data_IF_124107047923
#
_entry.id   IF_124107047923
#
_cell.length_a   1.000
_cell.length_b   1.000
_cell.length_c   1.000
_cell.angle_alpha   90.00
_cell.angle_beta   90.00
_cell.angle_gamma   90.00
#
_symmetry.space_group_name_H-M   'P 1'
#
loop_
_entity.id
_entity.type
_entity.pdbx_description
1 polymer ?
#
# COMPACT_ATOMS: atom_id res chain seq x y z
N UNK A 1 3.57 20.69 13.21
CA UNK A 1 2.91 20.70 12.38
C UNK A 1 3.10 19.01 11.82
N UNK A 2 1.64 17.97 11.51
CA UNK A 2 1.85 17.03 11.00
C UNK A 2 2.10 17.38 9.49
N UNK A 3 2.82 16.54 8.46
CA UNK A 3 3.57 16.64 7.59
C UNK A 3 2.61 15.23 6.67
N UNK A 4 2.45 15.44 5.40
CA UNK A 4 1.92 14.47 4.76
C UNK A 4 2.77 13.29 4.28
N UNK A 5 3.77 13.45 4.15
CA UNK A 5 4.93 12.49 4.79
C UNK A 5 5.44 11.57 6.04
N UNK A 6 4.86 12.06 6.83
CA UNK A 6 5.40 11.07 8.10
C UNK A 6 4.30 10.06 8.42
N UNK A 7 5.08 8.86 8.87
CA UNK A 7 5.09 7.81 9.26
C UNK A 7 4.99 6.53 7.85
N UNK A 8 5.89 7.20 7.49
CA UNK A 8 6.60 6.07 5.90
C UNK A 8 6.86 5.04 6.33
N UNK A 9 6.25 3.81 6.22
CA UNK A 9 6.58 1.99 6.56
C UNK A 9 6.16 1.98 5.66
N UNK A 10 5.98 1.58 4.55
CA UNK A 10 4.64 0.77 3.44
C UNK A 10 5.46 1.37 1.77
N UNK A 11 6.08 0.69 1.15
CA UNK A 11 6.28 0.51 -0.54
C UNK A 11 5.75 -0.59 -1.14
N UNK A 12 4.11 0.18 -1.88
CA UNK A 12 3.39 -0.97 -2.43
C UNK A 12 3.36 -1.00 -4.29
N UNK A 13 4.13 -2.02 -4.68
CA UNK A 13 3.97 -2.84 -5.50
C UNK A 13 2.94 -3.20 -7.06
N UNK A 14 2.89 -2.83 -7.75
CA UNK A 14 2.03 -3.73 -8.71
C UNK A 14 2.47 -4.75 -9.40
N UNK A 15 2.34 -6.10 -9.65
CA UNK A 15 2.71 -7.29 -10.18
C UNK A 15 1.71 -7.54 -11.37
N UNK A 16 2.03 -8.19 -12.13
CA UNK A 16 1.43 -9.34 -13.09
C UNK A 16 1.01 -10.47 -12.52
N UNK A 17 1.86 -11.23 -12.13
CA UNK A 17 2.04 -12.39 -11.24
C UNK A 17 2.88 -12.46 -10.11
N UNK A 18 2.04 -12.57 -9.12
CA UNK A 18 2.45 -12.48 -7.78
C UNK A 18 3.42 -13.79 -7.45
N UNK A 19 3.42 -14.76 -8.05
CA UNK A 19 4.38 -15.81 -7.97
C UNK A 19 5.61 -15.78 -8.43
N UNK A 20 5.81 -15.38 -9.62
CA UNK A 20 7.03 -14.74 -10.60
C UNK A 20 7.62 -13.56 -10.44
N UNK A 21 6.85 -12.57 -9.35
CA UNK A 21 7.25 -11.52 -8.77
C UNK A 21 8.47 -11.87 -7.85
N UNK A 22 7.54 -12.51 -6.51
CA UNK A 22 7.98 -12.84 -5.49
C UNK A 22 9.43 -13.36 -5.42
N UNK A 23 9.21 -14.82 -6.66
CA UNK A 23 10.38 -15.43 -6.84
C UNK A 23 11.59 -14.57 -7.28
N UNK A 24 11.18 -13.64 -8.04
CA UNK A 24 12.30 -12.91 -8.63
C UNK A 24 12.72 -11.89 -7.56
N UNK A 25 12.18 -11.20 -7.02
CA UNK A 25 12.37 -10.45 -5.84
C UNK A 25 13.53 -11.35 -4.69
N UNK A 26 13.02 -12.77 -4.54
CA UNK A 26 13.70 -13.68 -3.62
C UNK A 26 14.84 -13.98 -4.31
N UNK A 27 15.09 -14.27 -5.99
CA UNK A 27 16.31 -14.50 -6.26
C UNK A 27 17.17 -13.45 -6.55
N UNK A 28 16.34 -12.22 -6.73
CA UNK A 28 17.60 -10.88 -7.67
C UNK A 28 18.03 -10.31 -6.15
N UNK A 29 17.26 -9.86 -5.32
CA UNK A 29 17.46 -9.02 -3.92
C UNK A 29 17.09 -9.74 -2.53
N UNK A 30 17.07 -11.14 -2.18
CA UNK A 30 16.98 -11.94 -1.20
C UNK A 30 15.71 -11.76 -0.44
N UNK A 31 14.81 -11.13 -0.80
CA UNK A 31 13.89 -10.93 -0.25
C UNK A 31 12.74 -12.53 -0.35
N UNK A 32 12.87 -13.57 0.24
CA UNK A 32 12.60 -14.82 0.52
C UNK A 32 11.02 -15.39 1.33
N UNK A 33 10.81 -14.54 2.09
CA UNK A 33 9.50 -14.68 2.89
C UNK A 33 8.76 -13.65 2.72
N UNK A 34 7.35 -14.10 2.20
CA UNK A 34 6.04 -13.13 2.25
C UNK A 34 4.84 -13.95 3.30
N UNK A 35 4.08 -13.09 3.54
CA UNK A 35 2.77 -13.49 3.95
C UNK A 35 1.74 -13.44 2.58
N UNK A 36 0.86 -14.16 2.24
CA UNK A 36 -0.03 -14.01 0.88
C UNK A 36 -1.00 -13.62 1.76
N UNK A 37 -2.32 -12.93 0.94
CA UNK A 37 -3.43 -12.78 1.70
C UNK A 37 -3.99 -12.44 -0.05
N UNK A 38 -5.27 -13.45 -0.11
CA UNK A 38 -6.54 -12.81 -0.84
C UNK A 38 -7.06 -11.68 0.06
N UNK A 39 -6.73 -10.08 -0.63
CA UNK A 39 -7.35 -8.96 -0.01
C UNK A 39 -8.85 -9.10 -0.85
N UNK A 40 -9.38 -8.90 -1.70
CA UNK A 40 -10.51 -8.83 -2.18
C UNK A 40 -10.42 -10.06 -3.70
N UNK A 41 -11.92 -10.50 -4.04
CA UNK A 41 -12.09 -11.31 -5.04
C UNK A 41 -11.64 -10.71 -6.19
N UNK A 42 -10.47 -9.59 -6.10
CA UNK A 42 -9.85 -9.31 -7.70
C UNK A 42 -8.67 -9.15 -7.35
N UNK A 43 -7.73 -9.13 -6.18
CA UNK A 43 -6.55 -8.52 -5.62
C UNK A 43 -6.15 -9.87 -4.80
N UNK A 44 -5.19 -9.87 -4.73
CA UNK A 44 -4.11 -10.97 -3.99
C UNK A 44 -3.02 -10.10 -3.57
N UNK A 45 -2.51 -9.93 -2.71
CA UNK A 45 -1.23 -9.29 -2.24
C UNK A 45 0.04 -10.48 -1.49
N UNK A 46 1.43 -10.19 -1.66
CA UNK A 46 2.09 -10.55 -0.79
C UNK A 46 2.79 -9.45 0.11
N UNK A 47 3.24 -9.59 1.12
CA UNK A 47 3.71 -8.61 2.68
C UNK A 47 5.11 -9.25 2.83
N UNK A 48 6.24 -8.48 3.05
CA UNK A 48 7.33 -8.60 3.79
C UNK A 48 8.06 -7.43 4.26
N UNK A 49 8.33 -7.55 5.77
CA UNK A 49 9.27 -6.41 6.10
C UNK A 49 10.90 -6.68 5.93
N UNK A 50 11.08 -5.60 5.29
CA UNK A 50 12.89 -5.62 5.13
C UNK A 50 12.93 -4.28 5.84
N UNK A 51 13.63 -4.80 7.18
CA UNK A 51 14.41 -3.88 8.41
C UNK A 51 12.82 -2.98 8.92
N UNK A 52 12.89 -2.12 8.51
CA UNK A 52 11.54 -0.98 8.67
C UNK A 52 10.64 -0.30 7.78
N UNK A 53 11.11 -1.42 6.44
CA UNK A 53 9.97 -1.04 5.46
C UNK A 53 9.50 -2.53 5.21
N UNK A 54 8.12 -2.05 4.74
CA UNK A 54 7.22 -3.37 4.51
C UNK A 54 7.15 -3.06 2.75
N UNK A 55 7.68 -3.99 1.82
CA UNK A 55 7.43 -4.38 0.89
C UNK A 55 6.00 -4.86 0.63
N UNK A 56 4.53 -4.47 0.25
CA UNK A 56 3.35 -4.63 -0.77
C UNK A 56 3.43 -4.83 -2.44
N UNK A 57 3.40 -6.34 -2.41
CA UNK A 57 3.09 -6.71 -3.81
C UNK A 57 1.86 -7.05 -4.30
N UNK A 58 1.42 -6.29 -5.45
CA UNK A 58 -0.31 -6.78 -5.66
C UNK A 58 -0.30 -7.28 -6.67
N UNK A 59 -1.13 -8.39 -6.69
CA UNK A 59 -1.51 -8.66 -8.41
C UNK A 59 -3.24 -8.24 -8.50
N UNK A 60 -3.20 -7.86 -9.23
CA UNK A 60 -4.67 -7.21 -9.32
C UNK A 60 -5.55 -8.39 -10.83
N UNK A 61 -6.70 -8.51 -10.72
CA UNK A 61 -7.61 -9.17 -11.74
C UNK A 61 -8.88 -8.28 -12.44
N UNK A 62 -9.41 -8.78 -13.07
CA UNK A 62 -10.31 -7.75 -13.90
C UNK A 62 -11.37 -7.24 -12.72
N UNK A 63 -11.84 -6.25 -12.26
CA UNK A 63 -12.93 -5.79 -11.30
C UNK A 63 -12.25 -5.12 -10.28
N UNK A 64 -10.76 -4.86 -10.54
CA UNK A 64 -10.06 -4.32 -9.17
C UNK A 64 -9.80 -2.72 -9.63
N UNK A 65 -10.14 -1.83 -8.12
CA UNK A 65 -9.77 -0.62 -8.76
C UNK A 65 -8.75 -0.06 -9.82
N UNK A 66 -9.30 1.12 -10.84
CA UNK A 66 -8.79 1.49 -11.98
C UNK A 66 -7.18 2.14 -11.61
N UNK A 67 -7.22 2.05 -10.12
CA UNK A 67 -5.49 3.38 -9.95
C UNK A 67 -4.61 2.08 -10.32
N UNK A 68 -4.54 0.98 -10.19
CA UNK A 68 -3.55 -0.18 -10.30
C UNK A 68 -3.27 -0.30 -11.58
N UNK A 69 -4.60 -0.20 -12.28
CA UNK A 69 -3.92 -0.91 -13.51
C UNK A 69 -2.82 -0.12 -14.20
N UNK A 70 -2.43 1.03 -14.68
CA UNK A 70 -1.80 1.89 -15.12
C UNK A 70 -0.47 1.27 -14.81
N UNK A 71 -0.48 0.70 -13.84
CA UNK A 71 0.72 -0.03 -12.97
C UNK A 71 1.60 -1.11 -13.30
N UNK A 72 0.33 -2.17 -13.99
CA UNK A 72 0.53 -3.83 -14.28
C UNK A 72 1.98 -3.06 -15.39
N UNK A 73 3.13 -4.15 -14.55
CA UNK A 73 4.23 -4.29 -15.80
C UNK A 73 4.16 -5.57 -17.07
N UNK A 74 4.30 -5.08 -17.78
CA UNK A 74 4.54 -6.41 -19.30
C UNK A 74 4.98 -7.34 -18.79
N UNK A 75 6.42 -7.25 -18.21
CA UNK A 75 7.08 -8.45 -17.56
C UNK A 75 6.53 -9.31 -16.46
N UNK A 76 6.33 -10.29 -16.22
CA UNK A 76 5.22 -11.22 -15.34
C UNK A 76 5.93 -11.16 -14.41
N UNK A 77 7.42 -11.42 -14.07
CA UNK A 77 8.63 -11.39 -13.06
C UNK A 77 8.49 -9.55 -12.56
N UNK A 78 8.18 -8.91 -13.13
CA UNK A 78 8.71 -7.38 -12.95
C UNK A 78 7.46 -7.09 -11.37
N UNK A 79 8.05 -6.15 -11.04
CA UNK A 79 7.50 -4.92 -10.14
C UNK A 79 7.74 -3.69 -10.63
N UNK A 80 6.34 -3.01 -10.19
CA UNK A 80 6.52 -1.50 -10.00
C UNK A 80 5.83 -0.55 -9.07
N UNK A 81 6.47 0.02 -9.03
CA UNK A 81 6.04 1.26 -7.47
C UNK A 81 4.84 1.97 -8.01
N UNK A 82 3.73 1.40 -6.97
CA UNK A 82 2.81 2.34 -7.30
C UNK A 82 2.37 3.56 -6.28
N UNK A 83 2.63 3.21 -4.91
CA UNK A 83 1.96 3.94 -4.09
C UNK A 83 3.27 4.10 -2.70
N UNK A 84 3.76 5.15 -1.98
CA UNK A 84 4.04 5.05 -0.51
C UNK A 84 2.58 5.05 0.12
N UNK A 85 3.14 4.04 1.45
CA UNK A 85 2.15 3.99 2.61
C UNK A 85 2.56 4.79 3.85
N UNK A 86 1.92 5.14 4.42
CA UNK A 86 2.33 6.35 5.32
C UNK A 86 0.90 5.86 6.74
N UNK A 87 1.06 5.51 7.67
CA UNK A 87 0.83 5.13 9.13
C UNK A 87 0.53 6.35 9.72
N UNK A 88 -0.96 7.05 9.97
CA UNK A 88 -1.47 7.84 10.95
C UNK A 88 -1.70 7.42 11.98
N UNK A 89 -0.95 8.38 12.98
CA UNK A 89 -0.37 7.65 14.23
C UNK A 89 -1.87 7.80 15.33
N UNK A 90 -2.55 8.98 15.33
CA UNK A 90 -3.73 8.88 16.02
C UNK A 90 -5.41 9.63 15.29
N UNK A 91 -6.00 9.38 15.99
CA UNK A 91 -7.09 10.74 15.07
C UNK A 91 -7.05 11.96 14.70
N UNK A 92 -6.13 12.61 15.52
CA UNK A 92 -5.72 13.96 15.47
C UNK A 92 -5.47 14.34 14.41
N UNK A 93 -4.09 13.23 13.89
CA UNK A 93 -3.37 13.38 12.25
C UNK A 93 -4.11 12.95 11.63
N UNK A 94 -4.73 12.05 11.78
CA UNK A 94 -6.29 11.69 10.80
C UNK A 94 -6.77 12.85 10.31
N UNK A 95 -7.28 13.39 11.29
CA UNK A 95 -7.96 14.61 10.59
C UNK A 95 -7.01 16.00 9.72
N UNK A 96 -6.04 16.28 10.55
CA UNK A 96 -4.53 17.25 9.85
C UNK A 96 -4.67 16.31 8.68
N UNK A 97 -4.42 15.03 8.21
CA UNK A 97 -4.26 14.38 6.94
C UNK A 97 -5.36 14.81 5.51
N UNK A 98 -6.59 14.64 6.38
CA UNK A 98 -7.79 14.90 5.56
C UNK A 98 -7.84 16.57 5.19
N UNK A 99 -7.83 17.26 5.90
CA UNK A 99 -7.40 18.77 5.94
C UNK A 99 -6.23 19.06 4.88
N UNK A 100 -5.33 18.66 4.96
CA UNK A 100 -3.94 19.16 3.99
C UNK A 100 -4.32 18.37 2.55
N UNK A 101 -4.77 17.32 2.69
CA UNK A 101 -5.11 17.04 1.23
C UNK A 101 -6.45 17.50 0.69
N UNK A 102 -7.10 18.39 1.51
CA UNK A 102 -8.22 19.33 0.91
C UNK A 102 -7.91 20.50 0.75
N UNK A 103 -6.97 21.01 1.03
CA UNK A 103 -6.02 22.40 1.21
C UNK A 103 -5.27 22.05 0.18
N UNK A 104 -4.48 21.24 -0.18
CA UNK A 104 -3.79 21.39 -1.46
C UNK A 104 -4.40 20.68 -2.96
N UNK A 105 -5.95 20.43 -2.50
CA UNK A 105 -6.53 19.77 -3.80
C UNK A 105 -6.18 18.94 -4.37
N UNK A 106 -5.74 17.89 -3.89
CA UNK A 106 -5.59 16.26 -3.91
C UNK A 106 -6.78 16.03 -4.24
N UNK A 107 -6.65 15.04 -5.70
CA UNK A 107 -7.75 13.70 -6.17
C UNK A 107 -7.62 13.05 -5.00
N UNK A 108 -8.64 12.34 -4.81
CA UNK A 108 -8.41 11.03 -3.68
C UNK A 108 -9.20 9.62 -4.23
N UNK A 109 -8.94 9.29 -5.67
CA UNK A 109 -9.55 8.25 -6.47
C UNK A 109 -10.09 7.15 -5.54
N UNK A 110 -9.81 6.86 -4.47
CA UNK A 110 -9.57 5.52 -3.18
C UNK A 110 -9.64 5.62 -2.07
N UNK A 111 -10.76 5.99 -1.41
CA UNK A 111 -10.75 6.06 -0.18
C UNK A 111 -12.18 5.01 0.87
N UNK A 112 -11.82 4.57 2.23
CA UNK A 112 -12.60 4.00 2.72
C UNK A 112 -12.37 3.45 3.72
N UNK A 113 -13.47 2.56 4.52
CA UNK A 113 -12.97 2.12 6.04
C UNK A 113 -13.38 0.44 5.73
N UNK A 114 -12.80 -0.63 6.19
CA UNK A 114 -12.44 -1.56 6.66
C UNK A 114 -12.58 -2.12 8.27
N UNK A 115 -13.04 -3.28 8.27
CA UNK A 115 -12.66 -4.02 9.68
C UNK A 115 -13.68 -2.95 10.81
N UNK A 116 -14.85 -3.06 10.31
CA UNK A 116 -16.06 -2.10 10.96
C UNK A 116 -15.08 -0.88 11.91
N UNK A 117 -14.52 0.22 10.81
CA UNK A 117 -14.25 1.23 10.65
C UNK A 117 -13.32 1.23 11.16
N UNK A 118 -12.58 0.16 11.98
CA UNK A 118 -10.94 -0.04 12.70
C UNK A 118 -9.88 0.09 11.52
N UNK A 119 -9.93 -0.12 10.44
CA UNK A 119 -8.54 0.00 9.03
C UNK A 119 -9.45 1.06 8.57
N UNK A 120 -8.76 2.56 8.21
CA UNK A 120 -9.67 3.36 7.03
C UNK A 120 -8.07 4.06 6.10
N UNK A 121 -8.51 4.10 4.83
CA UNK A 121 -7.24 4.29 4.12
C UNK A 121 -7.72 5.52 3.31
N UNK A 122 -6.92 6.09 2.54
CA UNK A 122 -7.05 7.10 1.74
C UNK A 122 -6.18 7.12 1.01
N UNK A 123 -6.42 7.09 -0.64
CA UNK A 123 -4.79 7.03 -1.91
C UNK A 123 -5.50 8.64 -2.21
N UNK A 124 -4.39 9.17 -1.93
CA UNK A 124 -4.18 10.69 -2.36
C UNK A 124 -3.05 10.40 -4.22
N UNK A 125 -3.66 11.23 -5.15
CA UNK A 125 -3.29 11.69 -6.28
C UNK A 125 -2.00 12.41 -6.05
N UNK A 126 -1.13 11.97 -6.00
CA UNK A 126 0.27 12.63 -5.65
C UNK A 126 1.30 12.24 -7.01
N UNK A 127 0.83 11.80 -8.08
CA UNK A 127 1.65 11.39 -8.75
C UNK A 127 2.36 12.64 -9.64
N UNK A 128 1.38 13.59 -9.36
CA UNK A 128 2.24 14.96 -10.48
C UNK A 128 2.92 15.41 -9.65
N UNK A 129 3.30 15.43 -8.41
CA UNK A 129 4.53 15.93 -7.71
C UNK A 129 5.53 14.63 -7.33
N UNK A 130 5.23 13.55 -6.93
CA UNK A 130 6.00 12.66 -6.44
C UNK A 130 6.12 11.43 -7.50
N UNK A 131 5.17 11.27 -8.44
CA UNK A 131 5.68 10.36 -9.45
C UNK A 131 4.75 8.86 -9.16
N UNK A 132 4.08 8.76 -7.68
CA UNK A 132 3.52 7.60 -7.47
C UNK A 132 2.02 8.35 -6.08
N UNK A 133 1.09 7.21 -5.89
CA UNK A 133 0.10 7.76 -5.04
C UNK A 133 0.94 7.63 -3.69
N UNK A 134 0.16 8.30 -3.02
CA UNK A 134 0.25 8.46 -1.31
C UNK A 134 -1.02 8.00 -0.50
N UNK A 135 -0.49 6.86 0.09
CA UNK A 135 -1.73 5.91 0.71
C UNK A 135 -1.53 6.32 2.16
N UNK A 136 -2.73 6.99 3.08
CA UNK A 136 -2.16 6.95 4.48
C UNK A 136 -3.89 6.10 5.47
N UNK A 137 -2.79 5.77 6.18
CA UNK A 137 -3.50 4.10 6.75
C UNK A 137 -3.75 4.65 8.42
N UNK A 138 -4.93 4.52 8.63
CA UNK A 138 -4.85 4.79 10.28
C UNK A 138 -5.92 4.10 10.56
N UNK A 139 -5.25 2.77 11.77
CA UNK A 139 -5.52 1.77 12.69
C UNK A 139 -5.83 2.27 13.71
N UNK A 140 -7.00 1.36 14.35
CA UNK A 140 -7.50 0.70 15.40
C UNK A 140 -8.25 -0.02 16.12
N UNK A 141 -8.11 -0.32 17.17
CA UNK A 141 -8.58 -1.80 17.67
C UNK A 141 -7.88 -2.27 16.93
N UNK A 142 -8.65 -3.66 16.44
CA UNK A 142 -7.99 -4.99 16.29
C UNK A 142 -7.33 -4.73 14.64
N UNK A 143 -7.42 -3.70 13.91
CA UNK A 143 -6.25 -3.46 12.68
C UNK A 143 -5.12 -3.80 12.91
N UNK A 144 -5.20 -2.60 14.12
CA UNK A 144 -3.82 -2.23 14.95
C UNK A 144 -2.42 -3.59 14.67
N UNK A 145 -2.97 -4.99 14.79
CA UNK A 145 -2.60 -5.85 14.66
C UNK A 145 -2.26 -6.72 13.52
N UNK A 146 -2.85 -6.05 12.03
CA UNK A 146 -2.98 -6.38 10.94
C UNK A 146 -1.66 -6.83 10.04
N UNK A 147 -0.82 -6.41 10.95
CA UNK A 147 0.70 -6.34 10.10
C UNK A 147 1.68 -7.76 11.15
N UNK A 148 1.09 -8.10 11.80
CA UNK A 148 1.96 -8.38 13.05
C UNK A 148 2.34 -10.57 12.07
N UNK A 149 1.71 -10.76 11.70
CA UNK A 149 2.13 -12.34 11.32
C UNK A 149 3.09 -12.08 9.64
N UNK A 150 3.53 -10.69 9.11
CA UNK A 150 4.37 -10.65 8.35
C UNK A 150 5.95 -10.94 8.30
N UNK A 151 6.36 -11.47 7.64
CA UNK A 151 7.68 -11.71 7.93
C UNK A 151 8.80 -10.82 7.65
N UNK A 152 9.34 -11.02 8.58
CA UNK A 152 10.53 -9.80 8.52
C UNK A 152 11.65 -10.94 7.62
N UNK A 153 12.72 -10.01 6.18
CA UNK A 153 13.56 -10.59 5.60
C UNK A 153 14.79 -10.03 6.09
#
# INVERSE_FOLDING_TARGET
MATLFDGFYQMGFVARDLDQATDALARRFGIRRFRRKASSPFMDAAHAWVGSTMLEIIQIRQGAPEIYEAYVPDEPSAVRLHHHGFRVADAAAWDEVNRRIDEAGLATPMRGAVMDGQLNYIYADTRADTGVYSEYVYLTGAATSIYDDVPHN
#
